data_IF_685152792658
#
_entry.id   IF_685152792658
#
_cell.length_a   1.000
_cell.length_b   1.000
_cell.length_c   1.000
_cell.angle_alpha   90.00
_cell.angle_beta   90.00
_cell.angle_gamma   90.00
#
_symmetry.space_group_name_H-M   'P 1'
#
loop_
_entity.id
_entity.type
_entity.pdbx_description
1 polymer ?
#
# COMPACT_ATOMS: atom_id res chain seq x y z
N UNK A 1 -3.62 -26.90 11.08
CA UNK A 1 -3.72 -25.40 11.18
C UNK A 1 -3.92 -24.77 10.13
N UNK A 2 -5.21 -24.67 9.74
CA UNK A 2 -5.95 -24.45 8.52
C UNK A 2 -6.73 -22.59 9.00
N UNK A 3 -6.54 -21.84 8.30
CA UNK A 3 -6.19 -21.33 6.98
C UNK A 3 -5.58 -20.14 6.78
N UNK A 4 -4.62 -20.37 6.13
CA UNK A 4 -3.89 -18.99 5.07
C UNK A 4 -4.46 -18.56 4.89
N UNK A 5 -5.51 -17.50 5.37
CA UNK A 5 -6.47 -16.91 4.16
C UNK A 5 -5.62 -16.47 2.75
N UNK A 6 -6.02 -16.88 1.81
CA UNK A 6 -5.75 -16.04 0.43
C UNK A 6 -6.67 -15.16 -0.01
N UNK A 7 -6.10 -13.93 1.03
CA UNK A 7 -6.28 -11.94 0.84
C UNK A 7 -5.21 -11.51 -0.22
N UNK A 8 -6.17 -11.91 -1.26
CA UNK A 8 -5.38 -10.94 -2.16
C UNK A 8 -4.80 -9.68 -1.37
N UNK A 9 -3.38 -9.78 -1.21
CA UNK A 9 -2.83 -8.60 -0.48
C UNK A 9 -3.30 -7.48 -1.26
N UNK A 10 -3.71 -6.55 -0.19
CA UNK A 10 -4.26 -4.94 -0.26
C UNK A 10 -3.29 -4.14 -1.25
N UNK A 11 -3.62 -3.37 -2.21
CA UNK A 11 -2.60 -2.50 -2.51
C UNK A 11 -1.54 -1.76 -1.68
N UNK A 12 -1.93 -1.57 -0.18
CA UNK A 12 -1.21 -1.06 1.03
C UNK A 12 -0.16 -1.83 1.23
N UNK A 13 -0.45 -3.27 1.50
CA UNK A 13 0.27 -4.65 1.95
C UNK A 13 1.20 -4.57 0.57
N UNK A 14 0.67 -4.28 -0.63
CA UNK A 14 2.00 -4.71 -1.57
C UNK A 14 3.13 -3.59 -1.67
N UNK A 15 2.29 -2.24 -0.99
CA UNK A 15 3.61 -0.74 -1.18
C UNK A 15 4.91 -1.25 0.10
N UNK A 16 4.12 -2.19 0.71
CA UNK A 16 4.70 -2.20 2.19
C UNK A 16 5.67 -3.27 1.86
N UNK A 17 5.36 -4.13 1.08
CA UNK A 17 6.28 -5.23 1.01
C UNK A 17 7.22 -5.08 -0.23
N UNK A 18 7.00 -3.77 -0.83
CA UNK A 18 7.68 -3.36 -1.82
C UNK A 18 9.25 -2.54 -1.57
N UNK A 19 8.98 -1.99 -0.33
CA UNK A 19 9.38 -0.99 0.62
C UNK A 19 10.65 -2.03 1.80
N UNK A 20 10.60 -3.49 1.86
CA UNK A 20 10.90 -4.30 2.65
C UNK A 20 10.16 -4.75 3.89
N UNK A 21 8.98 -4.52 3.73
CA UNK A 21 7.80 -5.33 4.74
C UNK A 21 7.84 -4.64 5.71
N UNK A 22 8.20 -3.07 6.03
CA UNK A 22 7.99 -2.20 7.29
C UNK A 22 7.13 -0.96 6.41
N UNK A 23 5.93 -1.01 7.80
CA UNK A 23 5.10 0.30 7.48
C UNK A 23 5.61 1.57 8.14
N UNK A 24 7.10 1.64 8.83
CA UNK A 24 7.37 2.66 9.38
C UNK A 24 8.05 3.17 8.14
N UNK A 25 9.16 2.35 7.47
CA UNK A 25 9.55 3.03 6.32
C UNK A 25 8.62 3.18 5.39
N UNK A 26 7.75 2.37 5.10
CA UNK A 26 6.72 2.96 3.95
C UNK A 26 6.27 4.49 4.28
N UNK A 27 5.82 4.92 5.76
CA UNK A 27 5.49 6.30 5.99
C UNK A 27 6.43 7.45 6.06
N UNK A 28 7.61 7.19 6.40
CA UNK A 28 8.86 7.76 6.28
C UNK A 28 9.29 8.21 4.53
N UNK A 29 8.98 7.38 3.88
CA UNK A 29 9.44 7.37 2.27
C UNK A 29 8.65 7.96 1.54
N UNK A 30 7.51 8.39 1.98
CA UNK A 30 5.84 9.05 1.54
C UNK A 30 5.74 10.15 2.00
N UNK A 31 6.18 10.63 3.26
CA UNK A 31 6.25 11.59 4.33
C UNK A 31 4.91 11.46 4.73
N UNK A 32 4.66 10.32 5.50
CA UNK A 32 3.48 10.55 6.19
C UNK A 32 3.61 9.39 7.76
N UNK A 33 2.62 9.72 8.42
CA UNK A 33 2.51 9.12 10.16
C UNK A 33 2.52 7.77 9.74
N UNK A 34 3.33 6.99 10.82
CA UNK A 34 2.84 5.76 10.98
C UNK A 34 1.29 5.18 11.01
N UNK A 35 0.91 6.16 11.84
CA UNK A 35 -0.58 6.46 12.42
C UNK A 35 -1.27 6.45 10.60
N UNK A 36 -1.03 7.44 9.83
CA UNK A 36 -1.91 7.14 8.54
C UNK A 36 -2.01 6.01 7.90
N UNK A 37 -0.69 5.36 7.86
CA UNK A 37 -0.68 4.39 7.30
C UNK A 37 -1.52 3.19 7.98
N UNK A 38 -1.34 3.20 9.23
CA UNK A 38 -2.28 2.06 10.41
C UNK A 38 -4.05 2.66 9.94
N UNK A 39 -3.97 3.90 9.57
CA UNK A 39 -5.48 3.88 9.56
C UNK A 39 -5.99 3.44 7.91
N UNK A 40 -5.28 3.67 6.85
CA UNK A 40 -5.25 3.17 5.76
C UNK A 40 -5.25 1.63 5.77
N UNK A 41 -4.96 0.72 6.55
CA UNK A 41 -5.10 -0.56 6.53
C UNK A 41 -6.32 -1.03 6.87
N UNK A 42 -6.76 -0.28 8.42
CA UNK A 42 -8.40 -0.04 9.08
C UNK A 42 -8.94 0.00 8.38
N UNK A 43 -8.73 1.13 7.42
CA UNK A 43 -10.18 1.28 5.88
C UNK A 43 -10.28 0.43 4.81
N UNK A 44 -9.49 -0.75 4.58
CA UNK A 44 -9.44 -1.73 3.80
C UNK A 44 -8.02 -1.94 2.70
N UNK A 45 -7.13 -0.60 3.00
CA UNK A 45 -5.81 -0.82 2.30
C UNK A 45 -5.84 -0.36 0.99
N UNK A 46 -6.41 0.59 0.78
CA UNK A 46 -6.30 1.67 -0.12
C UNK A 46 -5.44 2.84 0.06
N UNK A 47 -4.70 2.89 -1.23
CA UNK A 47 -3.81 4.14 -1.18
C UNK A 47 -4.51 5.66 -1.48
N UNK A 48 -4.36 7.07 -0.38
CA UNK A 48 -4.38 8.00 -0.95
C UNK A 48 -3.87 8.30 -2.98
N UNK A 49 -5.45 8.65 -3.62
CA UNK A 49 -4.97 8.90 -4.56
C UNK A 49 -3.92 10.65 -5.12
N UNK A 50 -4.27 11.27 -4.06
CA UNK A 50 -3.63 12.51 -3.63
C UNK A 50 -2.13 12.48 -4.25
N UNK A 51 -0.98 11.11 -3.38
CA UNK A 51 -0.40 10.68 -3.31
C UNK A 51 0.46 9.51 -4.30
N UNK A 52 -0.47 9.71 -5.46
CA UNK A 52 -0.02 8.54 -6.47
C UNK A 52 1.16 8.52 -7.10
N UNK A 53 1.81 9.48 -7.30
CA UNK A 53 3.06 9.67 -8.21
C UNK A 53 4.38 9.28 -7.16
N UNK A 54 3.84 9.72 -5.56
CA UNK A 54 4.74 9.13 -4.60
C UNK A 54 4.71 7.79 -4.16
N UNK A 55 3.44 7.58 -4.38
CA UNK A 55 3.38 5.73 -3.59
C UNK A 55 4.15 4.95 -4.54
N UNK A 56 4.25 5.49 -6.35
CA UNK A 56 4.44 4.75 -7.41
C UNK A 56 6.04 4.73 -7.50
N UNK A 57 6.75 6.08 -6.87
CA UNK A 57 8.02 6.49 -6.73
C UNK A 57 9.01 5.76 -5.99
N UNK A 58 8.35 5.34 -4.63
CA UNK A 58 8.71 5.05 -3.56
C UNK A 58 9.02 3.38 -3.33
N UNK A 59 7.78 2.70 -4.17
CA UNK A 59 7.64 1.59 -4.08
C UNK A 59 8.07 0.76 -5.40
N UNK A 60 8.20 1.60 -6.25
CA UNK A 60 8.76 1.08 -7.82
C UNK A 60 7.64 0.08 -8.20
N UNK A 61 6.18 -0.20 -7.49
CA UNK A 61 5.28 -0.34 -8.90
C UNK A 61 4.37 0.41 -9.09
N UNK A 62 3.79 -0.70 -10.48
CA UNK A 62 2.85 0.40 -11.22
C UNK A 62 1.31 0.90 -10.74
N UNK A 63 1.33 2.19 -11.05
CA UNK A 63 -0.10 2.61 -10.44
C UNK A 63 -1.05 1.16 -10.90
N UNK A 64 -1.32 0.04 -11.62
CA UNK A 64 -2.45 -0.24 -11.33
C UNK A 64 -1.99 -1.59 -10.63
N UNK A 65 -1.22 -1.92 -10.19
CA UNK A 65 -0.77 -2.57 -9.35
C UNK A 65 -1.15 -2.03 -7.34
N UNK A 66 -0.94 -0.56 -6.99
CA UNK A 66 -1.19 0.22 -6.49
C UNK A 66 -2.69 0.37 -6.30
N UNK A 67 -3.57 1.18 -7.58
CA UNK A 67 -4.90 1.36 -7.67
C UNK A 67 -5.54 0.99 -8.43
N UNK A 68 -5.76 -0.80 -8.33
CA UNK A 68 -6.31 -1.47 -9.11
C UNK A 68 -7.90 -0.90 -9.09
N UNK A 69 -8.68 -0.54 -8.28
CA UNK A 69 -9.90 0.50 -8.49
C UNK A 69 -9.91 1.58 -9.02
N UNK A 70 -9.11 1.96 -10.04
CA UNK A 70 -8.82 3.33 -10.87
C UNK A 70 -8.41 2.70 -12.29
N UNK A 71 -7.85 1.93 -12.18
CA UNK A 71 -6.44 1.24 -13.59
C UNK A 71 -6.86 0.07 -14.14
N UNK A 72 -7.64 -0.83 -13.42
CA UNK A 72 -7.78 -2.39 -13.50
C UNK A 72 -9.25 -2.01 -13.54
N UNK A 73 -10.26 -2.12 -14.48
CA UNK A 73 -11.21 -2.36 -15.00
C UNK A 73 -11.60 -4.08 -15.15
#
# INVERSE_FOLDING_TARGET
MINKNEKTATPLEQAIAAVGGSQKVLAEKVGVTPQAINMLKKRGGSLPVTKMRKYEEVTGLPREVLYPGIFVA
#
